data_IF_750320972329
#
_entry.id   IF_750320972329
#
_cell.length_a   1.000
_cell.length_b   1.000
_cell.length_c   1.000
_cell.angle_alpha   90.00
_cell.angle_beta   90.00
_cell.angle_gamma   90.00
#
_symmetry.space_group_name_H-M   'P 1'
#
loop_
_entity.id
_entity.type
_entity.pdbx_description
1 polymer ?
#
# COMPACT_ATOMS: atom_id res chain seq x y z
N UNK A 1 26.12 -35.89 3.83
CA UNK A 1 26.47 -34.47 4.58
C UNK A 1 26.64 -33.87 3.18
N UNK A 2 25.46 -32.61 3.46
CA UNK A 2 24.99 -31.57 2.25
C UNK A 2 26.01 -31.00 1.89
N UNK A 3 26.13 -30.75 0.98
CA UNK A 3 27.61 -30.16 0.06
C UNK A 3 26.85 -28.24 0.29
N UNK A 4 27.60 -27.68 1.21
CA UNK A 4 27.64 -26.17 1.55
C UNK A 4 28.19 -25.40 0.15
N UNK A 5 26.74 -25.28 -0.44
CA UNK A 5 27.02 -24.07 -2.02
C UNK A 5 27.48 -22.87 -1.33
N UNK A 6 28.58 -22.81 -2.31
CA UNK A 6 29.72 -21.68 -2.14
C UNK A 6 29.13 -20.99 -3.20
N UNK A 7 28.91 -19.29 -2.66
CA UNK A 7 28.22 -18.42 -4.22
C UNK A 7 29.15 -17.18 -4.07
N UNK A 8 29.54 -16.51 -5.15
CA UNK A 8 30.45 -15.30 -5.32
C UNK A 8 29.80 -14.28 -5.82
N UNK A 9 29.10 -13.20 -5.48
CA UNK A 9 28.88 -11.71 -6.42
C UNK A 9 30.37 -11.12 -6.55
N UNK A 10 30.69 -11.04 -7.22
CA UNK A 10 31.25 -10.26 -8.05
C UNK A 10 31.23 -8.80 -8.98
N UNK A 11 32.44 -7.92 -9.05
CA UNK A 11 31.73 -6.66 -10.04
C UNK A 11 30.62 -6.11 -9.91
N UNK A 12 30.42 -5.74 -8.51
CA UNK A 12 29.09 -4.72 -7.94
C UNK A 12 29.47 -3.80 -7.41
N UNK A 13 28.60 -3.06 -6.99
CA UNK A 13 28.70 -2.10 -5.76
C UNK A 13 28.40 -2.26 -4.90
N UNK A 14 29.07 -3.12 -4.17
CA UNK A 14 28.45 -3.92 -2.62
C UNK A 14 28.51 -2.97 -1.16
N UNK A 15 27.20 -1.96 -1.16
CA UNK A 15 27.19 -1.41 0.39
C UNK A 15 27.30 -2.11 1.59
N UNK A 16 27.94 -2.17 2.32
CA UNK A 16 28.73 -3.09 3.10
C UNK A 16 28.60 -2.78 4.58
N UNK A 17 27.93 -1.72 4.91
CA UNK A 17 26.78 -1.27 6.00
C UNK A 17 28.34 -0.96 7.56
N UNK A 18 29.61 -1.04 7.03
CA UNK A 18 30.85 -0.77 7.94
C UNK A 18 31.53 0.40 7.15
N UNK A 19 31.70 1.18 8.24
CA UNK A 19 31.93 2.70 8.08
C UNK A 19 33.52 2.98 7.59
N UNK A 20 34.11 1.58 7.96
CA UNK A 20 35.65 1.54 7.87
C UNK A 20 36.09 1.27 6.25
N UNK A 21 35.05 0.52 5.68
CA UNK A 21 34.67 0.01 4.30
C UNK A 21 33.90 0.17 3.70
N UNK A 22 32.84 1.26 3.75
CA UNK A 22 31.41 1.44 3.23
C UNK A 22 31.27 0.39 1.96
N UNK A 23 32.23 0.43 1.14
CA UNK A 23 31.55 -0.35 -0.35
C UNK A 23 32.93 -0.91 -0.45
N UNK A 24 32.53 -2.55 -1.43
CA UNK A 24 33.32 -3.34 -1.84
C UNK A 24 32.75 -3.91 -3.10
N UNK A 25 33.47 -4.04 -3.70
CA UNK A 25 33.07 -5.01 -5.45
C UNK A 25 32.74 -6.67 -5.59
N UNK A 26 32.92 -7.25 -4.06
CA UNK A 26 32.84 -8.80 -4.09
C UNK A 26 32.05 -9.68 -2.91
N UNK A 27 31.13 -9.97 -2.90
CA UNK A 27 30.97 -10.68 -1.62
C UNK A 27 31.02 -12.39 -1.74
N UNK A 28 31.81 -13.06 -1.09
CA UNK A 28 31.32 -14.62 -1.08
C UNK A 28 30.73 -15.01 -0.09
N UNK A 29 29.76 -15.78 0.13
CA UNK A 29 28.67 -16.72 0.87
C UNK A 29 29.14 -17.86 0.90
N UNK A 30 28.70 -18.65 1.97
CA UNK A 30 29.31 -20.05 2.06
C UNK A 30 28.24 -20.83 2.81
N UNK A 31 27.33 -21.73 2.33
CA UNK A 31 25.53 -21.85 3.54
C UNK A 31 25.15 -20.28 3.44
N UNK A 32 24.84 -20.25 5.09
CA UNK A 32 24.53 -19.11 5.61
C UNK A 32 25.48 -18.14 6.43
N UNK A 33 26.56 -18.16 5.52
CA UNK A 33 28.12 -17.03 6.55
C UNK A 33 28.49 -16.80 5.31
N UNK A 34 29.04 -15.18 5.80
CA UNK A 34 29.70 -14.31 4.20
C UNK A 34 31.10 -14.26 5.00
N UNK A 35 31.65 -15.22 3.76
CA UNK A 35 33.46 -15.66 4.34
C UNK A 35 34.15 -14.59 3.54
N UNK A 36 34.05 -13.93 2.75
CA UNK A 36 34.77 -12.65 2.29
C UNK A 36 34.02 -11.44 1.62
N UNK A 37 34.26 -10.34 2.23
CA UNK A 37 34.10 -9.03 1.58
C UNK A 37 35.61 -8.09 0.95
N UNK A 38 34.98 -7.60 -0.20
CA UNK A 38 36.47 -7.11 -0.63
C UNK A 38 36.30 -6.75 -2.22
N UNK A 39 37.63 -6.52 -2.78
CA UNK A 39 37.35 -6.46 -4.11
C UNK A 39 37.34 -7.46 -5.01
N UNK A 40 36.72 -7.50 -6.07
CA UNK A 40 36.61 -9.04 -6.99
C UNK A 40 37.83 -9.60 -7.17
N UNK A 41 39.62 -9.08 -7.68
CA UNK A 41 40.30 -9.26 -7.54
C UNK A 41 40.61 -10.24 -6.60
N UNK A 42 40.31 -9.93 -5.41
CA UNK A 42 40.73 -11.05 -4.14
C UNK A 42 40.20 -11.89 -3.94
N UNK A 43 38.88 -11.51 -4.30
CA UNK A 43 37.63 -12.78 -4.15
C UNK A 43 37.96 -14.16 -4.97
N UNK A 44 38.79 -14.04 -6.38
CA UNK A 44 39.18 -15.07 -6.76
C UNK A 44 39.87 -15.76 -5.78
N UNK A 45 40.56 -15.59 -5.19
CA UNK A 45 41.15 -17.01 -3.91
C UNK A 45 39.68 -18.05 -3.02
N UNK A 46 38.78 -17.46 -3.64
CA UNK A 46 37.53 -18.33 -2.96
C UNK A 46 36.77 -18.48 -4.05
N UNK A 47 36.89 -18.48 -5.19
CA UNK A 47 36.23 -19.40 -6.29
C UNK A 47 36.77 -20.72 -6.84
N UNK A 48 36.24 -21.74 -6.63
CA UNK A 48 36.43 -22.88 -7.24
C UNK A 48 35.83 -23.33 -8.29
N UNK A 49 35.77 -24.75 -8.72
CA UNK A 49 35.31 -25.06 -9.89
C UNK A 49 33.63 -25.37 -9.69
N UNK A 50 32.96 -25.36 -7.59
CA UNK A 50 31.93 -25.91 -7.19
C UNK A 50 31.47 -24.53 -6.84
N UNK A 51 32.46 -23.10 -6.79
CA UNK A 51 31.46 -22.09 -6.42
C UNK A 51 30.73 -21.87 -7.63
N UNK A 52 29.61 -20.67 -7.55
CA UNK A 52 28.44 -20.44 -8.00
C UNK A 52 29.03 -19.03 -8.52
N UNK A 53 29.43 -18.51 -9.30
CA UNK A 53 29.69 -17.03 -9.46
C UNK A 53 28.75 -16.83 -10.51
N UNK A 54 28.17 -15.00 -9.75
CA UNK A 54 27.31 -14.41 -10.29
C UNK A 54 27.87 -12.46 -10.00
N UNK A 55 27.81 -12.90 -11.72
CA UNK A 55 28.24 -11.19 -12.12
C UNK A 55 27.36 -9.98 -12.06
N UNK A 56 27.24 -9.48 -11.06
CA UNK A 56 26.90 -8.15 -10.20
C UNK A 56 26.51 -6.85 -11.73
N UNK A 57 27.54 -7.27 -12.87
CA UNK A 57 27.58 -6.25 -13.71
C UNK A 57 27.54 -4.59 -13.64
N UNK A 58 28.01 -4.18 -12.26
CA UNK A 58 28.20 -2.70 -11.43
C UNK A 58 26.88 -2.78 -10.80
N UNK A 59 25.97 -3.48 -10.77
CA UNK A 59 24.93 -3.06 -9.67
C UNK A 59 25.00 -3.04 -8.42
N UNK A 60 24.27 -2.93 -7.55
CA UNK A 60 23.98 -2.33 -6.64
C UNK A 60 23.61 -3.13 -6.00
N UNK A 61 24.49 -4.04 -4.68
CA UNK A 61 24.29 -5.31 -3.62
C UNK A 61 24.29 -4.26 -2.27
N UNK A 62 23.24 -4.35 -1.62
CA UNK A 62 22.84 -4.52 0.03
C UNK A 62 22.48 -5.27 0.68
N UNK A 63 22.63 -5.28 1.78
CA UNK A 63 22.13 -6.09 3.21
C UNK A 63 20.75 -6.43 3.19
N UNK A 64 20.24 -7.64 3.43
CA UNK A 64 18.40 -7.47 3.66
C UNK A 64 18.37 -6.29 4.76
N UNK A 65 16.85 -5.87 4.10
CA UNK A 65 16.42 -5.05 5.32
C UNK A 65 15.54 -5.67 6.64
N UNK A 66 16.01 -5.57 7.73
CA UNK A 66 15.19 -5.62 9.20
C UNK A 66 14.34 -4.43 9.33
N UNK A 67 12.68 -4.83 9.18
CA UNK A 67 12.03 -3.88 9.26
C UNK A 67 11.23 -4.47 10.88
N UNK A 68 11.22 -3.77 11.56
CA UNK A 68 10.70 -4.14 13.08
C UNK A 68 9.75 -2.81 13.10
N UNK A 69 8.86 -2.49 11.97
CA UNK A 69 7.85 -2.02 11.90
C UNK A 69 7.04 -2.28 10.75
N UNK A 70 6.48 -3.06 10.82
CA UNK A 70 5.76 -3.27 9.31
C UNK A 70 4.23 -3.89 9.71
N UNK A 71 3.29 -2.70 8.69
CA UNK A 71 2.02 -3.23 8.28
C UNK A 71 1.92 -4.09 7.35
N UNK A 72 2.11 -5.75 7.13
CA UNK A 72 2.36 -6.51 6.17
C UNK A 72 0.91 -6.78 5.54
N UNK A 73 0.11 -7.03 6.90
CA UNK A 73 -1.31 -7.39 6.83
C UNK A 73 -2.31 -6.59 5.95
N UNK A 74 -2.11 -5.50 7.10
CA UNK A 74 -2.74 -4.21 6.13
C UNK A 74 -2.32 -3.99 4.92
N UNK A 75 -1.36 -3.26 4.82
CA UNK A 75 -0.38 -3.22 3.07
C UNK A 75 -1.42 -4.32 2.08
N UNK A 76 -0.81 -5.15 2.57
CA UNK A 76 -1.74 -6.55 1.50
C UNK A 76 -3.04 -6.10 1.08
N UNK A 77 -3.91 -6.23 2.27
CA UNK A 77 -5.18 -5.70 2.55
C UNK A 77 -5.48 -4.80 1.07
N UNK A 78 -4.80 -3.51 1.76
CA UNK A 78 -4.95 -2.38 0.45
C UNK A 78 -4.75 -2.80 -0.80
N UNK A 79 -4.11 -3.74 -1.02
CA UNK A 79 -3.99 -3.88 -2.38
C UNK A 79 -4.96 -4.80 -2.96
N UNK A 80 -5.79 -5.15 -2.53
CA UNK A 80 -6.82 -6.18 -3.03
C UNK A 80 -8.07 -5.10 -3.21
N UNK A 81 -8.23 -3.80 -2.87
CA UNK A 81 -9.40 -2.98 -3.02
C UNK A 81 -8.70 -2.03 -4.00
N UNK A 82 -9.54 -0.12 -3.51
CA UNK A 82 -9.76 0.47 -4.93
C UNK A 82 -8.44 1.18 -4.09
N UNK A 83 -7.46 1.56 -4.75
CA UNK A 83 -6.56 2.52 -4.49
C UNK A 83 -6.84 4.19 -5.67
N UNK A 84 -7.29 5.21 -4.32
CA UNK A 84 -7.70 6.39 -5.08
C UNK A 84 -6.70 7.33 -3.84
N UNK A 85 -5.67 7.05 -3.63
CA UNK A 85 -4.04 7.65 -3.36
C UNK A 85 -3.82 8.42 -4.53
N UNK A 86 -4.08 8.27 -5.48
CA UNK A 86 -3.63 9.04 -6.84
C UNK A 86 -4.44 10.50 -7.01
N UNK A 87 -5.59 10.39 -6.71
CA UNK A 87 -6.77 11.54 -7.28
C UNK A 87 -6.18 13.14 -6.20
N UNK A 88 -6.04 13.97 -7.20
CA UNK A 88 -5.72 15.37 -6.35
C UNK A 88 -6.73 16.16 -6.78
N UNK A 89 -8.24 15.43 -7.77
CA UNK A 89 -9.26 16.44 -7.67
C UNK A 89 -10.85 15.13 -7.39
N UNK A 90 -11.47 16.01 -7.29
CA UNK A 90 -13.10 15.33 -7.12
C UNK A 90 -12.95 14.29 -8.07
N UNK A 91 -13.23 15.37 -9.39
CA UNK A 91 -13.22 14.54 -10.81
C UNK A 91 -12.39 13.28 -10.99
N UNK A 92 -10.76 13.34 -10.42
CA UNK A 92 -10.29 12.07 -10.99
C UNK A 92 -10.20 11.03 -9.87
N UNK A 93 -10.62 11.41 -8.50
CA UNK A 93 -11.53 11.02 -7.52
C UNK A 93 -12.84 9.54 -7.88
N UNK A 94 -14.05 10.44 -8.87
CA UNK A 94 -14.75 9.64 -9.71
C UNK A 94 -14.26 8.67 -10.51
N UNK A 95 -13.60 9.59 -11.27
CA UNK A 95 -13.28 8.68 -12.48
C UNK A 95 -12.32 7.23 -12.40
N UNK A 96 -11.56 7.09 -11.09
CA UNK A 96 -11.17 6.32 -10.59
C UNK A 96 -11.96 5.11 -10.27
N UNK A 97 -13.08 5.46 -9.38
CA UNK A 97 -14.63 4.73 -9.02
C UNK A 97 -14.62 4.44 -10.25
N UNK A 98 -15.30 5.36 -10.79
CA UNK A 98 -15.67 4.11 -12.08
C UNK A 98 -14.74 3.26 -13.41
N UNK A 99 -13.55 3.75 -13.20
CA UNK A 99 -12.80 3.05 -13.86
C UNK A 99 -12.87 1.68 -12.85
N UNK A 100 -12.71 1.56 -12.23
CA UNK A 100 -12.65 0.24 -11.33
C UNK A 100 -14.10 -0.54 -11.36
N UNK A 101 -14.87 0.12 -11.35
CA UNK A 101 -16.44 -0.18 -11.39
C UNK A 101 -16.54 -1.08 -12.66
N UNK A 102 -16.57 -0.45 -14.03
CA UNK A 102 -15.95 -1.04 -15.19
C UNK A 102 -15.08 -2.43 -15.26
N UNK A 103 -14.20 -2.10 -14.63
CA UNK A 103 -12.85 -3.51 -14.72
C UNK A 103 -13.70 -4.48 -13.78
N UNK A 104 -14.69 -4.30 -13.19
CA UNK A 104 -14.70 -5.14 -12.26
C UNK A 104 -16.65 -5.60 -12.43
N UNK A 105 -16.94 -5.65 -13.68
CA UNK A 105 -18.29 -5.63 -14.51
C UNK A 105 -19.36 -6.63 -14.05
N UNK A 106 -18.23 -7.91 -13.47
CA UNK A 106 -18.98 -9.20 -13.37
C UNK A 106 -19.11 -9.36 -11.90
N UNK A 107 -19.51 -9.24 -10.89
CA UNK A 107 -19.74 -9.39 -9.47
C UNK A 107 -20.61 -8.72 -9.25
N UNK A 108 -21.76 -8.48 -9.42
CA UNK A 108 -22.89 -7.63 -8.88
C UNK A 108 -23.27 -7.78 -7.75
N UNK A 109 -22.42 -7.56 -6.21
CA UNK A 109 -22.85 -7.76 -4.81
C UNK A 109 -21.73 -7.18 -3.90
N UNK A 110 -20.34 -7.34 -4.37
CA UNK A 110 -19.50 -6.89 -3.59
C UNK A 110 -19.12 -5.68 -3.42
N UNK A 111 -18.81 -5.68 -1.97
CA UNK A 111 -18.54 -4.08 -1.43
C UNK A 111 -17.07 -3.41 -2.25
N UNK A 112 -17.45 -2.06 -2.74
CA UNK A 112 -16.28 -1.34 -2.74
C UNK A 112 -15.52 -0.69 -1.68
N UNK A 113 -14.03 -1.51 -1.13
CA UNK A 113 -13.56 -1.09 -0.30
C UNK A 113 -12.38 -0.69 -0.63
N UNK A 114 -11.72 0.01 0.17
CA UNK A 114 -10.34 0.39 0.34
C UNK A 114 -9.92 1.94 0.55
N UNK A 115 -9.39 2.41 -0.70
CA UNK A 115 -9.42 4.18 -0.74
C UNK A 115 -8.41 4.44 -0.65
N UNK A 116 -8.04 5.61 0.73
CA UNK A 116 -6.68 5.93 0.98
C UNK A 116 -6.81 7.63 0.54
N UNK A 117 -8.01 7.70 0.13
CA UNK A 117 -7.81 9.42 -0.93
C UNK A 117 -7.54 10.67 0.49
N UNK A 118 -7.31 11.43 -0.04
CA UNK A 118 -6.35 13.26 0.47
C UNK A 118 -6.89 13.78 -0.31
N UNK A 119 -8.17 14.17 0.18
CA UNK A 119 -8.84 15.84 -0.09
C UNK A 119 -7.94 17.11 -0.18
N UNK A 120 -7.15 16.45 0.96
CA UNK A 120 -5.83 17.93 1.19
C UNK A 120 -5.09 18.31 -0.01
N UNK A 121 -5.24 17.26 -0.57
CA UNK A 121 -4.45 17.78 -1.83
C UNK A 121 -5.28 18.31 -3.17
N UNK A 122 -6.56 18.30 -3.12
CA UNK A 122 -7.83 18.64 -4.11
C UNK A 122 -7.66 20.26 -3.82
N UNK A 123 -7.97 20.55 -5.13
CA UNK A 123 -7.98 22.40 -5.01
C UNK A 123 -9.03 23.04 -4.04
N UNK A 124 -9.78 22.36 -3.53
CA UNK A 124 -11.10 23.20 -2.68
C UNK A 124 -11.02 22.60 -1.29
N UNK A 125 -10.07 21.30 -1.05
CA UNK A 125 -9.51 20.69 -0.08
C UNK A 125 -11.33 20.48 0.82
N UNK A 126 -12.17 20.32 0.10
CA UNK A 126 -13.60 20.09 0.83
C UNK A 126 -13.84 18.20 0.52
N UNK A 127 -14.26 17.77 2.31
CA UNK A 127 -14.49 16.34 2.38
C UNK A 127 -15.31 16.41 0.98
N UNK A 128 -15.52 15.20 0.33
CA UNK A 128 -16.37 14.66 -0.74
C UNK A 128 -17.54 13.99 0.09
N UNK A 129 -18.76 14.11 -0.83
CA UNK A 129 -20.37 13.80 -0.25
C UNK A 129 -20.70 12.49 -0.80
N UNK A 130 -21.72 12.12 -0.66
CA UNK A 130 -21.89 10.64 -0.99
C UNK A 130 -23.04 11.15 -2.28
N UNK A 131 -23.28 11.98 -3.06
CA UNK A 131 -23.95 12.75 -3.99
C UNK A 131 -22.61 12.71 -5.08
N UNK A 132 -21.68 12.58 -4.86
CA UNK A 132 -20.42 12.44 -5.77
C UNK A 132 -20.23 11.18 -6.79
N UNK A 133 -20.55 10.35 -5.61
CA UNK A 133 -20.36 9.00 -6.16
C UNK A 133 -21.35 8.07 -6.52
N UNK A 134 -23.01 8.64 -5.94
CA UNK A 134 -24.06 7.99 -5.53
C UNK A 134 -24.76 7.87 -7.00
N UNK A 135 -24.40 8.78 -8.24
CA UNK A 135 -25.33 8.35 -9.34
C UNK A 135 -24.70 7.28 -10.69
N UNK A 136 -23.60 6.80 -9.68
CA UNK A 136 -22.88 5.84 -10.73
C UNK A 136 -22.44 4.32 -10.07
N UNK A 137 -23.25 4.34 -8.52
CA UNK A 137 -22.79 3.19 -8.25
C UNK A 137 -24.16 2.98 -7.01
N UNK A 138 -25.14 3.15 -7.48
CA UNK A 138 -26.76 2.76 -6.81
C UNK A 138 -27.04 1.15 -6.71
N UNK A 139 -26.20 0.76 -6.92
CA UNK A 139 -26.22 -1.20 -7.17
C UNK A 139 -25.27 -1.59 -6.17
N UNK A 140 -24.15 -0.90 -6.09
CA UNK A 140 -23.14 -1.21 -5.47
C UNK A 140 -22.58 -0.68 -3.72
N UNK A 141 -22.38 -1.20 -3.00
CA UNK A 141 -22.38 -0.53 -1.92
C UNK A 141 -20.73 0.15 -1.90
N UNK A 142 -20.29 1.21 -1.60
CA UNK A 142 -18.97 1.66 -1.53
C UNK A 142 -18.20 2.28 -0.03
N UNK A 143 -17.86 2.12 0.70
CA UNK A 143 -17.42 2.50 1.77
C UNK A 143 -15.62 2.63 1.54
N UNK A 144 -15.01 3.96 1.34
CA UNK A 144 -13.80 4.16 1.18
C UNK A 144 -13.20 5.08 2.23
N UNK A 145 -11.99 4.43 2.94
CA UNK A 145 -11.32 5.45 3.73
C UNK A 145 -10.46 6.40 3.20
N UNK A 146 -10.17 7.40 3.83
CA UNK A 146 -9.04 8.86 3.73
C UNK A 146 -7.75 8.09 4.03
N UNK A 147 -6.73 8.60 3.70
CA UNK A 147 -5.13 8.02 3.99
C UNK A 147 -4.93 7.67 5.42
N UNK A 148 -5.63 8.53 6.32
CA UNK A 148 -5.45 8.73 7.56
C UNK A 148 -6.20 7.67 8.64
N UNK A 149 -6.85 6.96 7.92
CA UNK A 149 -8.18 6.03 8.42
C UNK A 149 -8.61 6.29 9.82
N UNK A 150 -9.00 7.76 9.93
CA UNK A 150 -9.98 7.96 10.72
C UNK A 150 -11.05 8.52 10.35
N UNK A 151 -11.42 9.09 8.59
CA UNK A 151 -12.70 9.27 7.71
C UNK A 151 -13.14 8.81 6.95
N UNK A 152 -13.90 8.25 6.60
CA UNK A 152 -14.72 6.97 5.46
C UNK A 152 -15.76 7.91 4.50
N UNK A 153 -16.11 7.52 3.37
CA UNK A 153 -17.30 7.98 2.50
C UNK A 153 -17.94 6.62 2.20
N UNK A 154 -19.07 6.45 2.58
CA UNK A 154 -20.46 5.67 2.30
C UNK A 154 -21.28 6.54 1.24
N UNK A 155 -21.53 5.54 0.53
CA UNK A 155 -22.69 6.08 -0.90
C UNK A 155 -23.90 5.52 -0.22
N UNK A 156 -25.00 6.22 -0.70
CA UNK A 156 -26.37 5.83 0.23
C UNK A 156 -26.47 4.30 0.13
N UNK A 157 -26.04 3.08 -0.91
CA UNK A 157 -26.44 2.12 -0.80
C UNK A 157 -25.70 1.28 0.47
N UNK A 158 -24.51 1.79 1.14
CA UNK A 158 -23.75 1.46 1.80
C UNK A 158 -24.36 2.13 3.42
N UNK A 159 -24.60 3.17 3.52
CA UNK A 159 -25.48 3.92 4.78
C UNK A 159 -26.86 3.50 4.78
N UNK A 160 -27.81 2.71 3.51
CA UNK A 160 -29.11 1.88 3.47
C UNK A 160 -28.73 0.36 4.49
N UNK A 161 -27.42 -0.07 4.04
CA UNK A 161 -27.24 -1.41 4.29
C UNK A 161 -26.77 -1.42 5.71
N UNK A 162 -26.14 -0.31 6.28
CA UNK A 162 -25.74 -0.36 7.66
C UNK A 162 -26.86 0.31 8.40
N UNK A 163 -28.14 0.74 8.04
CA UNK A 163 -29.15 1.00 8.74
C UNK A 163 -29.56 2.45 9.14
N UNK A 164 -27.84 3.29 8.58
CA UNK A 164 -27.38 4.87 8.63
C UNK A 164 -29.09 5.57 7.93
N UNK A 165 -29.42 6.13 9.30
CA UNK A 165 -30.45 7.80 8.66
C UNK A 165 -30.17 8.64 9.32
N UNK A 166 -31.35 9.51 8.79
CA UNK A 166 -30.94 11.13 9.92
C UNK A 166 -31.28 10.82 11.44
N UNK A 167 -31.83 9.89 11.72
CA UNK A 167 -32.15 9.64 12.87
C UNK A 167 -31.30 8.87 13.76
N UNK A 168 -30.04 8.37 12.93
CA UNK A 168 -29.14 7.40 13.39
C UNK A 168 -28.18 8.29 14.53
N UNK A 169 -28.05 8.27 15.70
CA UNK A 169 -27.30 8.89 16.64
C UNK A 169 -25.66 8.39 16.35
N UNK A 170 -25.00 9.59 16.67
CA UNK A 170 -23.73 9.20 16.66
C UNK A 170 -23.09 7.99 17.91
N UNK A 171 -22.30 7.07 17.39
CA UNK A 171 -22.17 6.57 18.69
C UNK A 171 -20.64 7.21 19.28
N UNK A 172 -20.04 6.49 20.90
CA UNK A 172 -19.13 7.04 21.52
C UNK A 172 -18.27 6.88 20.18
N UNK A 173 -17.67 8.16 20.15
CA UNK A 173 -16.08 7.90 20.32
C UNK A 173 -16.02 8.36 18.33
N UNK A 174 -17.39 8.54 17.98
CA UNK A 174 -17.54 8.66 16.20
C UNK A 174 -18.86 9.33 15.82
N UNK A 175 -18.48 10.01 14.79
CA UNK A 175 -19.29 11.22 13.92
C UNK A 175 -20.48 10.14 12.71
N UNK A 176 -21.50 10.78 12.45
CA UNK A 176 -22.17 10.75 11.96
C UNK A 176 -22.25 11.94 10.84
N UNK A 177 -21.74 12.12 9.57
CA UNK A 177 -21.97 13.72 9.35
C UNK A 177 -23.26 13.97 8.33
N UNK A 178 -24.18 14.85 9.25
CA UNK A 178 -24.93 15.56 8.68
C UNK A 178 -25.34 16.55 7.27
N UNK A 179 -26.38 16.90 6.63
CA UNK A 179 -25.99 18.05 5.95
C UNK A 179 -26.88 19.13 7.01
N UNK A 180 -26.34 19.86 7.32
CA UNK A 180 -26.93 20.96 7.65
C UNK A 180 -28.44 21.37 7.59
N UNK A 181 -28.86 21.50 6.08
CA UNK A 181 -29.93 21.81 5.96
C UNK A 181 -31.13 20.74 6.08
N UNK A 182 -30.63 19.56 5.56
CA UNK A 182 -31.58 18.19 5.52
C UNK A 182 -31.69 17.75 6.31
N UNK A 183 -30.55 17.46 7.22
CA UNK A 183 -30.22 16.64 8.32
C UNK A 183 -30.11 14.51 7.80
N UNK A 184 -30.09 14.62 6.62
CA UNK A 184 -29.15 13.71 5.83
C UNK A 184 -28.15 13.19 6.21
N UNK A 185 -27.77 12.13 6.46
CA UNK A 185 -26.20 11.71 6.03
C UNK A 185 -25.48 11.96 5.00
N UNK A 186 -24.24 13.03 5.01
CA UNK A 186 -23.18 13.20 4.07
C UNK A 186 -22.49 12.18 3.38
N UNK A 187 -22.78 11.01 4.32
CA UNK A 187 -21.82 10.00 3.71
C UNK A 187 -20.42 9.67 3.94
N UNK A 188 -20.32 11.03 5.25
CA UNK A 188 -18.79 10.67 5.81
C UNK A 188 -18.96 10.23 7.39
N UNK A 189 -18.50 9.30 7.67
CA UNK A 189 -18.15 8.77 8.94
C UNK A 189 -16.94 8.60 9.48
N UNK A 190 -16.40 9.12 10.56
CA UNK A 190 -15.07 8.98 11.21
C UNK A 190 -15.37 8.51 12.87
N UNK A 191 -14.08 8.16 12.67
CA UNK A 191 -13.38 7.49 14.09
C UNK A 191 -14.66 6.36 14.05
N UNK A 192 -15.35 5.93 15.42
CA UNK A 192 -15.55 4.56 15.86
C UNK A 192 -17.49 4.69 14.74
N UNK A 193 -17.50 5.78 14.15
CA UNK A 193 -19.05 5.60 13.53
C UNK A 193 -18.73 4.56 11.69
N UNK A 194 -17.24 4.61 11.47
CA UNK A 194 -16.67 3.68 10.46
C UNK A 194 -17.13 1.98 10.14
#
# INVERSE_FOLDING_TARGET
MAQTTRKAFINGKIYTVNENQPYAEAVIVEGNKIKFVGSTLDATRFISTSTEVINLEGKLMLPGFNDSHLHFTSGGHYLLGINLRPALSKEEFVDIIQSYILKRSLLVETWITGGRWDHELWPDKSLPAKELIDPFTESTPVFVSRIDGHVGLANSKALDLAGITKNTPDPDGGLIEHDPETGEPTGILKDNAM
#
